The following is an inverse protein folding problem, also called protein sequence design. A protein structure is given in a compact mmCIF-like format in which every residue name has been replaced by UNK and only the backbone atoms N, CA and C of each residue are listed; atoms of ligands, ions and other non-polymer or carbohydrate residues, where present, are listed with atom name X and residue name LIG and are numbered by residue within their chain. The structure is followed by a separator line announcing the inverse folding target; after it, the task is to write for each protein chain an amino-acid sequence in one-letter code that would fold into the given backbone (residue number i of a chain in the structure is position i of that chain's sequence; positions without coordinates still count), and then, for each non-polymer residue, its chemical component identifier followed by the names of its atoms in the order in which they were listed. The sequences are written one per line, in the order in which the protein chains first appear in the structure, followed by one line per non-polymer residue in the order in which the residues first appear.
data_IF_339154030593
#
_entry.id   IF_339154030593
#
_cell.length_a   1.000
_cell.length_b   1.000
_cell.length_c   1.000
_cell.angle_alpha   90.00
_cell.angle_beta   90.00
_cell.angle_gamma   90.00
#
_symmetry.space_group_name_H-M   'P 1'
#
loop_
_entity.id
_entity.type
_entity.pdbx_description
1 polymer ?
#
# COMPACT_ATOMS: atom_id res chain seq x y z
N UNK A 1 11.78 -4.81 -18.28
CA UNK A 1 10.95 -3.38 -18.07
C UNK A 1 9.93 -4.43 -17.72
N UNK A 2 9.26 -4.42 -16.41
CA UNK A 2 7.87 -5.38 -16.26
C UNK A 2 6.33 -4.16 -16.73
N UNK A 3 6.00 -4.47 -17.72
CA UNK A 3 4.43 -3.75 -17.97
C UNK A 3 4.00 -4.18 -16.52
N UNK A 4 3.75 -3.38 -15.74
CA UNK A 4 2.12 -3.85 -15.07
C UNK A 4 0.66 -3.62 -15.60
N UNK A 5 0.48 -4.82 -15.57
CA UNK A 5 -0.78 -4.86 -16.25
C UNK A 5 -1.79 -3.74 -15.77
N UNK A 6 -2.58 -2.88 -16.03
CA UNK A 6 -3.75 -1.93 -15.76
C UNK A 6 -4.63 -2.90 -15.49
N UNK A 7 -4.36 -3.16 -14.05
CA UNK A 7 -5.74 -4.04 -13.59
C UNK A 7 -6.86 -2.88 -13.39
N UNK A 8 -7.52 -2.32 -14.22
CA UNK A 8 -8.60 -1.90 -14.19
C UNK A 8 -9.68 -2.46 -14.08
N UNK A 9 -10.33 -1.98 -13.00
CA UNK A 9 -11.67 -2.95 -12.89
C UNK A 9 -12.48 -4.30 -13.46
N UNK A 10 -11.78 -5.59 -13.42
CA UNK A 10 -12.22 -7.02 -14.33
C UNK A 10 -13.16 -6.73 -14.89
N UNK A 11 -14.27 -6.36 -13.28
CA UNK A 11 -15.91 -6.40 -13.41
C UNK A 11 -16.44 -5.03 -14.04
N UNK A 12 -16.24 -3.99 -14.16
CA UNK A 12 -16.58 -3.00 -14.46
C UNK A 12 -16.42 -2.58 -15.87
N UNK A 13 -15.35 -2.51 -16.33
CA UNK A 13 -14.30 -2.12 -17.20
C UNK A 13 -14.32 -0.58 -17.29
N UNK A 14 -14.45 -0.24 -16.30
CA UNK A 14 -14.64 1.67 -16.69
C UNK A 14 -12.78 2.67 -16.33
N UNK A 15 -13.14 3.13 -17.11
CA UNK A 15 -11.83 3.78 -17.26
C UNK A 15 -11.61 5.10 -16.26
N UNK A 16 -12.52 5.71 -15.62
CA UNK A 16 -12.62 6.26 -14.44
C UNK A 16 -13.08 6.25 -13.32
N UNK A 17 -13.06 6.90 -11.89
CA UNK A 17 -13.57 6.88 -10.82
C UNK A 17 -15.26 6.95 -11.10
N UNK A 18 -15.37 7.70 -11.88
CA UNK A 18 -16.82 8.21 -11.83
C UNK A 18 -18.13 7.17 -12.57
N UNK A 19 -17.10 6.68 -13.81
CA UNK A 19 -17.75 5.91 -14.49
C UNK A 19 -17.71 4.04 -13.59
N UNK A 20 -17.18 3.78 -12.74
CA UNK A 20 -17.50 2.95 -12.00
C UNK A 20 -17.89 3.15 -10.79
N UNK A 21 -18.09 4.33 -9.95
CA UNK A 21 -19.25 4.61 -9.20
C UNK A 21 -20.72 4.27 -10.04
N UNK A 22 -20.67 4.91 -11.05
CA UNK A 22 -22.07 4.82 -11.97
C UNK A 22 -22.35 3.09 -11.97
N UNK A 23 -21.73 2.69 -12.15
CA UNK A 23 -21.83 0.78 -12.53
C UNK A 23 -22.03 0.52 -11.26
N UNK A 24 -21.68 0.58 -9.92
CA UNK A 24 -21.75 -0.04 -9.22
C UNK A 24 -23.22 0.82 -8.34
N UNK A 25 -23.88 1.97 -8.61
CA UNK A 25 -24.63 2.45 -8.24
C UNK A 25 -26.21 1.23 -8.92
N UNK A 26 -25.87 0.88 -10.05
CA UNK A 26 -26.68 -0.26 -10.87
C UNK A 26 -26.34 -1.54 -10.70
N UNK A 27 -25.11 -1.95 -10.07
CA UNK A 27 -24.86 -3.68 -10.18
C UNK A 27 -24.61 -3.88 -8.62
N UNK A 28 -25.05 -4.59 -8.35
CA UNK A 28 -24.96 -5.52 -7.15
C UNK A 28 -23.63 -6.44 -7.16
N UNK A 29 -23.11 -6.12 -5.96
CA UNK A 29 -21.49 -7.20 -5.73
C UNK A 29 -21.78 -8.77 -6.07
N UNK A 30 -23.21 -9.23 -5.28
CA UNK A 30 -23.72 -10.10 -5.17
C UNK A 30 -23.80 -11.13 -6.39
N UNK A 31 -23.76 -9.96 -7.62
CA UNK A 31 -24.32 -10.67 -9.02
C UNK A 31 -22.66 -11.32 -9.89
N UNK A 32 -21.79 -10.85 -9.21
CA UNK A 32 -20.32 -11.89 -9.47
C UNK A 32 -19.42 -12.29 -8.35
N UNK A 33 -20.44 -12.92 -7.62
CA UNK A 33 -19.77 -14.46 -6.40
C UNK A 33 -18.95 -15.10 -7.08
N UNK A 34 -19.20 -15.52 -8.68
CA UNK A 34 -18.44 -16.20 -9.16
C UNK A 34 -17.27 -15.96 -9.92
N UNK A 35 -16.93 -14.84 -10.16
CA UNK A 35 -15.73 -13.97 -10.51
C UNK A 35 -15.34 -13.47 -9.08
N UNK A 36 -15.47 -13.27 -7.96
CA UNK A 36 -15.34 -13.15 -6.64
C UNK A 36 -14.74 -14.20 -5.36
N UNK A 37 -14.17 -13.27 -4.48
CA UNK A 37 -13.51 -14.65 -3.10
C UNK A 37 -13.06 -13.57 -2.18
N UNK A 38 -14.20 -14.34 -1.33
CA UNK A 38 -14.56 -13.69 -0.04
C UNK A 38 -12.76 -13.34 0.57
N UNK A 39 -12.62 -12.45 1.10
CA UNK A 39 -11.22 -11.68 1.92
C UNK A 39 -11.49 -11.28 3.18
N UNK A 40 -11.15 -11.76 3.98
CA UNK A 40 -10.82 -11.25 5.62
C UNK A 40 -9.83 -9.82 5.55
N UNK A 41 -10.84 -9.14 5.86
CA UNK A 41 -10.34 -7.87 6.20
C UNK A 41 -10.32 -7.32 7.43
N UNK A 42 -8.89 -7.08 8.20
CA UNK A 42 -9.61 -6.60 10.08
C UNK A 42 -9.30 -5.14 9.74
N UNK A 43 -10.29 -4.43 10.09
CA UNK A 43 -9.90 -2.82 10.26
C UNK A 43 -9.91 -2.52 11.74
N UNK A 44 -8.76 -1.95 12.24
CA UNK A 44 -8.32 -1.65 13.57
C UNK A 44 -8.12 0.46 13.43
N UNK A 45 -9.84 0.44 13.76
CA UNK A 45 -9.47 2.15 14.05
C UNK A 45 -8.57 2.96 14.95
N UNK A 46 -7.88 1.57 15.97
CA UNK A 46 -7.01 2.58 16.72
C UNK A 46 -5.61 2.24 16.43
N UNK A 47 -5.22 1.83 15.57
CA UNK A 47 -4.17 1.24 14.89
C UNK A 47 -3.36 3.35 14.18
N UNK A 48 -2.77 3.61 15.55
CA UNK A 48 -1.59 4.50 14.77
C UNK A 48 -0.28 4.54 14.45
N UNK A 49 -0.17 4.59 13.22
CA UNK A 49 0.80 4.78 12.21
C UNK A 49 1.38 6.42 12.49
N UNK A 50 2.80 6.66 13.25
CA UNK A 50 3.57 7.91 13.74
C UNK A 50 4.17 7.80 11.82
N UNK A 51 3.92 8.75 11.27
CA UNK A 51 4.51 9.15 9.95
C UNK A 51 5.20 10.56 9.61
N UNK A 52 6.40 10.24 9.95
CA UNK A 52 7.40 11.63 9.76
C UNK A 52 7.46 11.58 8.32
N UNK A 53 7.36 12.77 7.59
CA UNK A 53 7.91 12.97 6.09
C UNK A 53 8.98 12.77 5.57
N UNK A 54 10.17 12.47 5.18
CA UNK A 54 11.69 12.46 4.97
C UNK A 54 11.42 12.86 3.77
N UNK A 55 12.37 13.38 3.20
CA UNK A 55 13.11 13.81 1.65
C UNK A 55 13.18 12.77 1.11
N UNK A 56 12.71 13.01 -0.70
CA UNK A 56 12.56 12.04 -1.86
C UNK A 56 14.05 11.14 -1.71
N UNK A 57 14.75 12.13 -1.66
CA UNK A 57 16.36 11.85 -2.10
C UNK A 57 16.52 10.98 -0.86
N UNK A 58 16.91 11.33 0.44
CA UNK A 58 16.99 10.84 1.73
C UNK A 58 16.35 8.99 1.39
N UNK A 59 14.91 8.67 1.57
CA UNK A 59 14.25 7.78 1.34
C UNK A 59 14.47 6.63 0.26
N UNK A 60 14.84 7.40 -1.01
CA UNK A 60 15.61 6.62 -1.80
C UNK A 60 16.93 5.67 -1.64
N UNK A 61 17.63 6.59 -0.80
CA UNK A 61 19.07 5.65 -0.15
C UNK A 61 18.67 4.76 0.91
N UNK A 62 18.24 5.02 1.89
CA UNK A 62 17.56 5.11 3.15
C UNK A 62 17.28 3.61 2.40
N UNK A 63 16.86 2.91 1.48
CA UNK A 63 15.83 1.87 0.47
C UNK A 63 16.90 1.17 -0.28
N UNK A 64 17.68 2.06 -0.49
CA UNK A 64 18.59 1.22 -0.90
C UNK A 64 19.71 0.32 0.20
N UNK A 65 20.25 0.81 1.14
CA UNK A 65 20.86 0.46 2.07
C UNK A 65 19.74 -0.45 2.74
N UNK A 66 18.07 -0.58 3.39
CA UNK A 66 17.85 -1.64 3.83
C UNK A 66 17.61 -2.72 3.37
N UNK A 67 17.63 -2.57 1.51
CA UNK A 67 17.73 -3.48 0.65
C UNK A 67 19.14 -4.30 0.75
N UNK A 68 19.91 -3.68 0.70
CA UNK A 68 21.57 -4.29 0.98
C UNK A 68 21.82 -5.40 2.17
N UNK A 69 20.55 -4.83 2.66
CA UNK A 69 21.08 -5.43 4.35
C UNK A 69 19.32 -6.44 4.84
N UNK A 70 18.77 -6.81 3.52
CA UNK A 70 17.63 -7.60 3.59
C UNK A 70 16.48 -7.25 5.02
N UNK A 71 16.60 -6.16 5.18
CA UNK A 71 15.52 -5.69 6.31
C UNK A 71 14.92 -4.47 5.26
N UNK A 72 13.63 -4.27 6.35
CA UNK A 72 12.11 -3.32 5.40
C UNK A 72 13.52 -1.62 6.11
N UNK A 73 12.73 -0.68 4.76
CA UNK A 73 13.19 0.55 5.28
C UNK A 73 12.24 1.02 7.09
N UNK A 74 11.66 1.10 7.31
CA UNK A 74 11.10 1.35 8.49
C UNK A 74 11.93 0.67 9.75
N UNK A 75 12.51 -1.15 9.44
CA UNK A 75 13.24 -1.48 10.20
C UNK A 75 14.83 -0.77 10.53
N UNK A 76 14.84 -0.68 9.31
CA UNK A 76 16.14 0.23 9.50
C UNK A 76 16.59 1.56 10.36
N UNK A 77 15.61 2.44 9.62
CA UNK A 77 15.58 3.57 10.08
C UNK A 77 15.18 3.74 11.87
N UNK A 78 13.96 2.33 12.17
CA UNK A 78 14.24 2.52 13.92
C UNK A 78 15.20 2.48 14.51
N UNK A 79 16.47 0.69 14.08
CA UNK A 79 16.88 0.33 13.92
C UNK A 79 18.54 2.04 14.69
N UNK A 80 18.99 2.64 13.31
CA UNK A 80 19.74 3.99 13.53
C UNK A 80 18.97 4.69 14.53
N UNK A 81 17.40 5.54 14.54
CA UNK A 81 17.34 5.95 15.49
C UNK A 81 17.29 5.64 16.65
N UNK A 82 17.06 4.37 17.13
CA UNK A 82 17.56 3.93 18.37
C UNK A 82 18.76 3.72 18.89
N UNK A 83 20.08 3.71 18.27
CA UNK A 83 21.64 3.80 18.07
C UNK A 83 22.11 5.37 18.27
N UNK A 84 21.25 6.43 17.46
CA UNK A 84 21.09 7.70 18.01
C UNK A 84 20.95 7.84 19.60
N UNK A 85 19.73 7.85 19.25
CA UNK A 85 18.97 7.81 20.91
C UNK A 85 20.01 7.50 22.02
N UNK A 86 20.54 5.92 22.07
CA UNK A 86 21.32 5.35 23.11
C UNK A 86 22.34 6.03 23.25
N UNK A 87 23.06 6.58 22.72
CA UNK A 87 24.51 7.86 22.75
C UNK A 87 24.41 8.69 23.31
N UNK A 88 23.32 9.25 23.77
CA UNK A 88 22.63 10.45 24.38
C UNK A 88 22.53 10.02 25.82
#
# INVERSE_FOLDING_TARGET
MSERENKKNSLSQATSYEEMAAFWDTHSLADFEDETYDVEIEFDASARSNSIPIESELLNDLRKVAKKRHVSTQTLVNLWLRERLATT
#
